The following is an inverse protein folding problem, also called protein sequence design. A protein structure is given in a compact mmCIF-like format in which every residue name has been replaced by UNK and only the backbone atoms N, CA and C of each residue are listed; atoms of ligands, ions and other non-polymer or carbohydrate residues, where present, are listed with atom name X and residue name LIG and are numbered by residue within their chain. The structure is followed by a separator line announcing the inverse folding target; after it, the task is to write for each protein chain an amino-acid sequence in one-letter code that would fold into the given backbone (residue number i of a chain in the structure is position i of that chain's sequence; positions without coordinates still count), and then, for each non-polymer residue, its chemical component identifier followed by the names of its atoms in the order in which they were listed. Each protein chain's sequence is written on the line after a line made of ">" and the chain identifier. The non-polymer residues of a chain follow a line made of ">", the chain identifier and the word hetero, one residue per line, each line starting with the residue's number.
data_IF_167814767679
#
_entry.id   IF_167814767679
#
_cell.length_a   1.000
_cell.length_b   1.000
_cell.length_c   1.000
_cell.angle_alpha   90.00
_cell.angle_beta   90.00
_cell.angle_gamma   90.00
#
_symmetry.space_group_name_H-M   'P 1'
#
loop_
_entity.id
_entity.type
_entity.pdbx_description
1 polymer ?
#
# COMPACT_ATOMS: atom_id res chain seq x y z
N UNK A 1 14.28 33.18 -10.21
CA UNK A 1 14.87 33.63 -8.65
C UNK A 1 14.64 32.10 -8.68
N UNK A 2 15.20 31.50 -8.44
CA UNK A 2 15.53 29.81 -7.90
C UNK A 2 15.77 30.36 -6.15
N UNK A 3 14.76 29.78 -5.47
CA UNK A 3 14.76 29.81 -4.26
C UNK A 3 15.63 29.11 -3.82
N UNK A 4 16.38 29.49 -2.39
CA UNK A 4 17.28 28.70 -1.81
C UNK A 4 16.80 26.74 -1.81
N UNK A 5 17.41 25.91 -1.99
CA UNK A 5 16.87 25.00 -1.72
C UNK A 5 16.56 24.46 -0.41
N UNK A 6 15.52 23.93 -0.55
CA UNK A 6 14.75 23.74 0.83
C UNK A 6 15.49 22.37 1.62
N UNK A 7 16.55 22.48 2.62
CA UNK A 7 17.15 20.91 3.23
C UNK A 7 16.24 19.63 3.22
N UNK A 8 14.92 19.88 3.63
CA UNK A 8 13.92 18.89 3.16
C UNK A 8 13.87 18.25 1.63
N UNK A 9 13.89 19.18 1.02
CA UNK A 9 13.58 18.79 -0.62
C UNK A 9 15.24 18.22 -1.38
N UNK A 10 16.14 18.76 -0.73
CA UNK A 10 17.66 18.69 -1.15
C UNK A 10 17.33 16.49 -0.60
N UNK A 11 16.79 16.44 0.65
CA UNK A 11 17.14 15.26 1.45
C UNK A 11 15.85 14.11 1.05
N UNK A 12 15.05 14.44 0.25
CA UNK A 12 13.93 13.63 -0.70
C UNK A 12 14.80 13.71 -2.26
N UNK A 13 15.43 14.54 -2.47
CA UNK A 13 16.02 14.24 -4.10
C UNK A 13 17.13 13.22 -3.59
N UNK A 14 18.07 13.43 -2.73
CA UNK A 14 19.15 12.49 -2.38
C UNK A 14 18.83 11.23 -2.33
N UNK A 15 17.46 10.55 -1.32
CA UNK A 15 17.39 9.45 -1.35
C UNK A 15 16.50 8.73 -2.07
N UNK A 16 15.21 9.66 -2.81
CA UNK A 16 14.65 8.77 -4.22
C UNK A 16 15.83 8.34 -5.13
N UNK A 17 16.63 9.40 -5.70
CA UNK A 17 17.38 9.71 -7.13
C UNK A 17 18.96 8.76 -6.74
N UNK A 18 19.06 8.56 -5.62
CA UNK A 18 20.75 7.54 -5.32
C UNK A 18 21.04 6.73 -6.30
N UNK A 19 20.00 6.25 -6.83
CA UNK A 19 20.39 5.09 -7.88
C UNK A 19 20.41 5.38 -9.20
N UNK A 20 20.13 6.58 -9.65
CA UNK A 20 20.00 7.20 -11.16
C UNK A 20 21.42 6.98 -11.38
N UNK A 21 21.83 6.82 -12.77
CA UNK A 21 22.88 6.67 -13.30
C UNK A 21 23.24 6.93 -15.10
N UNK A 22 24.14 7.26 -15.54
CA UNK A 22 23.94 7.34 -17.06
C UNK A 22 23.25 6.70 -17.94
N UNK A 23 22.80 5.80 -17.12
CA UNK A 23 21.81 4.87 -18.17
C UNK A 23 20.13 5.19 -18.14
N UNK A 24 19.85 5.69 -16.53
CA UNK A 24 18.74 6.32 -16.27
C UNK A 24 18.06 7.03 -17.44
N UNK A 25 16.66 6.98 -17.84
CA UNK A 25 15.68 7.41 -19.08
C UNK A 25 14.34 8.08 -18.04
N UNK A 26 13.85 8.80 -18.99
CA UNK A 26 12.63 9.56 -18.69
C UNK A 26 11.40 8.47 -17.46
N UNK A 27 11.66 7.43 -18.05
CA UNK A 27 10.52 6.30 -17.62
C UNK A 27 10.94 6.14 -15.77
N UNK A 28 12.21 6.34 -15.59
CA UNK A 28 12.89 5.71 -14.35
C UNK A 28 12.46 7.41 -13.74
N UNK A 29 12.62 8.56 -13.86
CA UNK A 29 12.21 9.79 -13.53
C UNK A 29 11.00 9.83 -13.12
N UNK A 30 10.16 9.51 -13.96
CA UNK A 30 8.62 8.98 -13.66
C UNK A 30 8.07 8.45 -12.68
N UNK A 31 8.83 6.82 -12.47
CA UNK A 31 8.29 5.77 -11.23
C UNK A 31 9.02 6.55 -10.01
N UNK A 32 10.27 7.60 -10.12
CA UNK A 32 10.71 7.69 -8.87
C UNK A 32 9.60 9.14 -8.49
N UNK A 33 8.81 10.13 -9.41
CA UNK A 33 8.15 11.16 -8.76
C UNK A 33 7.21 10.67 -8.74
N UNK A 34 6.15 9.43 -9.42
CA UNK A 34 5.29 8.80 -8.35
C UNK A 34 5.40 8.35 -7.51
N UNK A 35 6.60 7.84 -6.84
CA UNK A 35 6.80 7.24 -5.67
C UNK A 35 7.17 8.02 -4.30
N UNK A 36 7.54 9.73 -4.94
CA UNK A 36 7.66 10.62 -3.79
C UNK A 36 6.36 11.27 -3.65
N UNK A 37 5.89 11.20 -4.62
CA UNK A 37 4.65 11.73 -4.42
C UNK A 37 3.61 11.09 -3.26
N UNK A 38 3.37 9.73 -4.01
CA UNK A 38 2.80 8.61 -3.57
C UNK A 38 3.28 8.08 -2.12
N UNK A 39 4.29 8.13 -1.96
CA UNK A 39 5.18 7.82 -0.61
C UNK A 39 4.67 8.98 0.28
N UNK A 40 4.88 10.03 0.16
CA UNK A 40 4.46 11.20 0.96
C UNK A 40 2.60 11.91 0.85
N UNK A 41 2.10 11.41 -0.06
CA UNK A 41 0.93 12.04 0.02
C UNK A 41 -0.63 10.78 1.43
N UNK A 42 0.39 9.68 0.68
CA UNK A 42 -0.92 8.65 1.16
C UNK A 42 -0.02 7.43 1.72
N UNK A 43 0.87 6.42 1.10
CA UNK A 43 1.20 5.40 1.45
C UNK A 43 1.94 4.93 3.04
N UNK A 44 3.03 6.13 3.00
CA UNK A 44 3.77 6.66 4.73
C UNK A 44 2.94 7.10 5.36
N UNK A 45 1.79 7.88 5.26
CA UNK A 45 0.83 8.48 6.16
C UNK A 45 -0.19 7.23 6.49
N UNK A 46 -0.77 6.35 6.01
CA UNK A 46 -1.58 5.23 6.11
C UNK A 46 -0.45 4.09 7.17
N UNK A 47 0.70 3.88 6.71
CA UNK A 47 1.50 2.89 7.24
C UNK A 47 1.75 3.42 8.50
N UNK A 48 2.20 4.66 8.61
CA UNK A 48 2.40 5.08 10.02
C UNK A 48 0.81 5.03 10.96
N UNK A 49 0.02 5.57 10.24
CA UNK A 49 -1.49 5.41 10.74
C UNK A 49 -1.68 3.59 11.16
N UNK A 50 -1.70 3.28 10.48
CA UNK A 50 -1.91 1.65 11.09
C UNK A 50 -0.78 1.25 12.00
N UNK A 51 0.60 1.95 12.09
CA UNK A 51 1.47 1.53 13.44
C UNK A 51 0.58 2.08 14.98
N UNK A 52 0.39 3.61 14.43
CA UNK A 52 0.09 4.02 15.82
C UNK A 52 -1.55 3.43 16.27
N UNK A 53 -2.17 3.22 15.36
CA UNK A 53 -3.34 2.38 15.79
C UNK A 53 -3.24 1.10 16.59
N UNK A 54 -2.81 0.20 15.81
CA UNK A 54 -2.58 -1.45 16.63
C UNK A 54 -1.39 -0.92 17.48
N UNK A 55 -0.72 -0.14 17.73
CA UNK A 55 -0.30 -0.08 19.16
C UNK A 55 -1.36 0.67 20.53
N UNK A 56 -1.81 1.84 19.71
CA UNK A 56 -3.01 1.96 20.60
C UNK A 56 -4.34 0.87 20.94
N UNK A 57 -4.26 -0.49 19.93
CA UNK A 57 -5.28 -0.85 20.17
C UNK A 57 -5.06 -2.19 20.66
N UNK A 58 -3.61 -2.56 20.65
CA UNK A 58 -2.81 -3.80 21.29
C UNK A 58 -3.15 -3.35 22.97
N UNK A 59 -2.66 -1.98 23.43
CA UNK A 59 -3.34 -1.54 25.21
C UNK A 59 -4.16 -2.00 25.33
N UNK A 60 -5.50 -2.29 24.77
CA UNK A 60 -6.53 -1.85 24.73
C UNK A 60 -7.30 -3.24 25.05
N UNK A 61 -6.55 -4.41 24.67
CA UNK A 61 -6.82 -6.08 24.45
C UNK A 61 -7.74 -6.71 23.76
N UNK A 62 -7.93 -6.19 22.52
CA UNK A 62 -8.09 -6.60 21.55
C UNK A 62 -8.81 -5.66 20.18
N UNK A 63 -8.49 -5.82 19.15
CA UNK A 63 -8.67 -5.61 17.77
C UNK A 63 -7.33 -5.62 16.94
N UNK A 64 -7.86 -6.29 15.71
CA UNK A 64 -6.79 -6.93 14.85
C UNK A 64 -6.68 -6.00 13.01
N UNK A 65 -5.79 -5.32 13.19
CA UNK A 65 -5.54 -4.60 12.29
C UNK A 65 -4.89 -5.31 10.95
N UNK A 66 -5.19 -5.01 9.48
CA UNK A 66 -5.20 -5.61 8.31
C UNK A 66 -4.43 -4.46 7.66
N UNK A 67 -4.05 -4.87 6.40
CA UNK A 67 -3.43 -4.09 5.47
C UNK A 67 -3.25 -4.99 4.29
N UNK A 68 -3.34 -4.59 2.93
CA UNK A 68 -3.38 -4.94 1.89
C UNK A 68 -2.28 -3.81 0.81
N UNK A 69 -1.90 -4.22 -0.21
CA UNK A 69 -1.82 -3.36 -1.55
C UNK A 69 -2.42 -3.96 -2.61
N UNK A 70 -3.00 -3.13 -3.42
CA UNK A 70 -3.39 -3.81 -4.76
C UNK A 70 -2.46 -3.99 -5.99
N UNK A 71 -2.14 -4.75 -6.61
CA UNK A 71 -0.99 -5.23 -7.76
C UNK A 71 -1.71 -5.05 -8.83
N UNK A 72 -2.76 -5.51 -8.95
CA UNK A 72 -3.18 -5.89 -10.50
C UNK A 72 -3.94 -4.52 -10.65
N UNK A 73 -3.38 -3.37 -11.89
CA UNK A 73 -4.19 -2.54 -12.47
C UNK A 73 -5.47 -3.14 -12.97
N UNK A 74 -6.61 -2.80 -13.19
CA UNK A 74 -7.80 -2.88 -13.73
C UNK A 74 -7.32 -2.73 -15.62
N UNK A 75 -7.73 -3.14 -16.35
CA UNK A 75 -7.30 -3.24 -18.04
C UNK A 75 -8.37 -2.08 -18.45
N UNK A 76 -9.63 -1.56 -18.23
CA UNK A 76 -10.60 -1.01 -18.50
C UNK A 76 -11.83 -0.40 -17.39
N UNK A 77 -11.61 0.77 -17.01
CA UNK A 77 -12.31 0.66 -15.88
C UNK A 77 -12.60 2.45 -15.51
N UNK A 78 -13.44 3.20 -14.53
CA UNK A 78 -12.97 4.43 -14.14
C UNK A 78 -11.64 4.40 -13.10
N UNK A 79 -11.22 5.33 -12.95
CA UNK A 79 -9.68 5.61 -12.32
C UNK A 79 -8.67 4.65 -12.91
N UNK A 80 -9.07 3.69 -13.84
CA UNK A 80 -8.00 3.46 -14.64
C UNK A 80 -6.95 4.14 -15.26
N UNK A 81 -5.67 3.97 -14.81
CA UNK A 81 -4.38 4.57 -15.78
C UNK A 81 -3.83 4.09 -17.09
N UNK A 82 -4.30 4.93 -18.06
CA UNK A 82 -4.23 5.11 -19.41
C UNK A 82 -3.34 4.19 -20.03
N UNK A 83 -1.76 4.36 -19.11
CA UNK A 83 -0.41 3.61 -19.61
C UNK A 83 -0.23 2.91 -18.88
N UNK A 84 0.64 1.81 -19.48
CA UNK A 84 0.92 0.71 -18.82
C UNK A 84 2.17 0.43 -17.82
N UNK A 85 3.19 2.08 -18.17
CA UNK A 85 3.98 2.28 -17.16
C UNK A 85 3.57 2.92 -15.53
N UNK A 86 2.06 3.40 -15.46
CA UNK A 86 1.85 3.92 -14.21
C UNK A 86 1.07 2.58 -13.01
N UNK A 87 1.27 1.33 -13.37
CA UNK A 87 0.78 0.47 -12.32
C UNK A 87 -0.52 0.45 -12.32
N UNK A 88 -0.60 0.61 -10.73
CA UNK A 88 -2.43 0.51 -10.01
C UNK A 88 -2.36 1.96 -9.44
N UNK A 89 -3.18 2.81 -10.42
CA UNK A 89 -3.58 4.12 -10.01
C UNK A 89 -4.95 4.46 -8.40
N UNK A 90 -4.92 5.13 -8.05
CA UNK A 90 -6.06 5.27 -6.72
C UNK A 90 -7.14 5.62 -6.90
N UNK A 91 -7.66 4.44 -6.17
CA UNK A 91 -9.01 4.21 -6.02
C UNK A 91 -9.61 3.28 -7.33
N UNK A 92 -8.79 1.99 -7.98
CA UNK A 92 -9.12 1.14 -8.53
C UNK A 92 -9.46 -0.09 -7.82
N UNK A 93 -9.02 0.10 -6.35
CA UNK A 93 -9.83 -1.04 -5.68
C UNK A 93 -11.47 -0.64 -5.60
N UNK A 94 -11.50 0.20 -5.27
CA UNK A 94 -12.88 0.63 -5.51
C UNK A 94 -13.73 -0.20 -6.51
N UNK A 95 -12.96 0.14 -7.91
CA UNK A 95 -13.43 -0.85 -9.23
C UNK A 95 -14.09 -2.18 -9.01
N UNK A 96 -12.81 -2.66 -8.14
CA UNK A 96 -12.60 -4.33 -8.23
C UNK A 96 -13.79 -4.56 -7.03
N UNK A 97 -14.16 -3.68 -6.02
CA UNK A 97 -15.30 -4.26 -5.20
C UNK A 97 -16.66 -3.62 -5.48
N UNK A 98 -16.85 -3.01 -6.12
CA UNK A 98 -17.95 -2.27 -6.44
C UNK A 98 -18.81 -2.59 -8.17
N UNK A 99 -17.49 -2.20 -9.05
CA UNK A 99 -17.97 -2.27 -10.62
C UNK A 99 -17.98 -3.38 -11.78
N UNK A 100 -16.66 -3.87 -10.90
CA UNK A 100 -16.20 -5.59 -11.66
C UNK A 100 -17.74 -6.31 -11.54
N UNK A 101 -18.16 -6.70 -10.00
CA UNK A 101 -19.61 -7.77 -10.22
C UNK A 101 -21.02 -6.88 -10.94
N UNK A 102 -20.95 -6.07 -10.82
CA UNK A 102 -22.24 -5.09 -11.11
C UNK A 102 -21.75 -4.63 -12.92
N UNK A 103 -21.21 -4.92 -13.36
CA UNK A 103 -20.21 -4.36 -15.29
C UNK A 103 -20.79 -5.76 -16.20
N UNK A 104 -21.38 -5.30 -17.17
CA UNK A 104 -21.24 -5.38 -18.12
C UNK A 104 -20.70 -5.76 -19.21
N UNK A 105 -19.15 -4.82 -18.91
CA UNK A 105 -17.88 -4.93 -19.31
C UNK A 105 -17.52 -6.32 -19.04
N UNK A 106 -16.15 -6.41 -20.57
CA UNK A 106 -15.11 -7.68 -20.18
C UNK A 106 -14.80 -7.41 -19.47
N UNK A 107 -14.38 -7.98 -18.35
CA UNK A 107 -12.78 -8.16 -17.34
C UNK A 107 -12.20 -9.19 -17.93
N UNK A 108 -10.92 -9.69 -17.90
CA UNK A 108 -10.21 -10.47 -18.12
C UNK A 108 -10.04 -11.66 -16.31
N UNK A 109 -10.12 -12.85 -16.74
CA UNK A 109 -10.19 -13.85 -15.75
C UNK A 109 -9.89 -13.45 -14.51
N UNK A 110 -7.90 -12.83 -14.19
CA UNK A 110 -7.31 -12.63 -12.91
C UNK A 110 -8.09 -11.40 -12.37
N UNK A 111 -8.92 -10.23 -13.05
CA UNK A 111 -9.51 -9.08 -12.13
C UNK A 111 -10.80 -9.69 -11.81
N UNK A 112 -11.45 -10.61 -12.58
CA UNK A 112 -13.25 -11.24 -11.90
C UNK A 112 -12.64 -11.94 -11.05
N UNK A 113 -11.26 -12.83 -10.73
CA UNK A 113 -10.84 -13.64 -9.68
C UNK A 113 -10.77 -12.44 -8.48
N UNK A 114 -9.66 -11.70 -8.35
CA UNK A 114 -9.59 -10.62 -7.55
C UNK A 114 -10.53 -9.69 -6.71
N UNK A 115 -11.66 -9.58 -8.26
CA UNK A 115 -13.02 -9.14 -7.48
C UNK A 115 -13.13 -10.06 -6.50
N UNK A 116 -13.84 -11.06 -7.03
CA UNK A 116 -14.81 -11.69 -6.41
C UNK A 116 -13.87 -12.34 -4.76
N UNK A 117 -12.28 -12.31 -4.60
CA UNK A 117 -11.19 -12.88 -3.81
C UNK A 117 -11.66 -11.50 -2.46
N UNK A 118 -11.57 -10.03 -3.01
CA UNK A 118 -11.72 -8.62 -1.95
C UNK A 118 -12.86 -9.17 -1.53
N UNK A 119 -14.21 -9.34 -2.59
CA UNK A 119 -15.06 -8.53 -2.03
C UNK A 119 -15.36 -9.87 -0.91
N UNK A 120 -15.13 -10.94 -1.20
CA UNK A 120 -15.15 -12.38 0.29
C UNK A 120 -14.51 -12.07 1.14
N UNK A 121 -13.19 -11.24 0.99
CA UNK A 121 -12.23 -10.68 2.28
C UNK A 121 -13.08 -10.05 3.12
N UNK A 122 -13.31 -8.34 2.15
CA UNK A 122 -14.12 -7.64 3.22
C UNK A 122 -15.39 -7.68 3.54
N UNK A 123 -16.44 -8.87 2.76
CA UNK A 123 -16.96 -9.35 3.62
C UNK A 123 -17.23 -9.71 4.48
N UNK A 124 -16.47 -10.81 4.81
CA UNK A 124 -15.66 -11.68 5.83
C UNK A 124 -15.29 -11.14 7.09
N UNK A 125 -14.46 -9.83 6.90
CA UNK A 125 -13.75 -8.91 7.85
C UNK A 125 -15.37 -7.82 8.07
N UNK A 126 -15.78 -7.67 7.83
CA UNK A 126 -17.20 -7.30 8.18
C UNK A 126 -18.64 -8.18 9.54
N UNK A 127 -18.40 -9.58 9.15
CA UNK A 127 -18.60 -10.10 9.67
C UNK A 127 -18.28 -10.66 11.01
N UNK A 128 -16.74 -10.95 10.81
CA UNK A 128 -16.33 -11.29 11.57
C UNK A 128 -14.93 -10.53 12.21
N UNK A 129 -14.53 -9.73 11.78
CA UNK A 129 -13.71 -9.05 11.82
C UNK A 129 -12.14 -9.04 11.70
N UNK A 130 -12.09 -10.60 10.86
CA UNK A 130 -11.28 -10.94 9.86
C UNK A 130 -11.40 -11.07 9.07
N UNK A 131 -10.11 -10.69 7.43
CA UNK A 131 -10.34 -11.11 6.37
C UNK A 131 -10.32 -12.66 6.30
N UNK A 132 -10.64 -13.03 4.98
CA UNK A 132 -10.52 -14.91 4.76
C UNK A 132 -9.32 -15.33 4.79
N UNK A 133 -9.15 -16.38 5.15
CA UNK A 133 -7.99 -17.14 5.23
C UNK A 133 -7.55 -17.85 3.94
N UNK A 134 -8.26 -17.98 2.87
CA UNK A 134 -7.89 -18.51 1.71
C UNK A 134 -8.07 -18.39 0.61
N UNK A 135 -6.75 -17.02 0.50
CA UNK A 135 -7.35 -16.85 -0.90
C UNK A 135 -5.61 -18.08 -1.67
N UNK A 136 -6.26 -18.46 -2.77
CA UNK A 136 -5.54 -19.13 -3.46
C UNK A 136 -5.01 -18.80 -4.23
N UNK A 137 -3.77 -19.46 -4.47
CA UNK A 137 -2.87 -19.71 -5.98
C UNK A 137 -2.85 -20.81 -6.79
N UNK A 138 -2.19 -20.57 -7.80
CA UNK A 138 -2.47 -20.77 -9.02
C UNK A 138 -2.20 -22.71 -8.71
N UNK A 139 -1.33 -23.03 -7.67
CA UNK A 139 -1.22 -25.03 -7.71
C UNK A 139 -2.55 -25.08 -6.88
N UNK A 140 -3.43 -24.17 -7.05
CA UNK A 140 -4.89 -24.98 -5.73
C UNK A 140 -4.33 -25.34 -4.19
N UNK A 141 -3.03 -25.26 -3.98
CA UNK A 141 -2.21 -26.53 -2.95
C UNK A 141 -1.53 -25.51 -1.70
N UNK A 142 -1.56 -24.35 -2.43
CA UNK A 142 -1.32 -22.93 -1.03
C UNK A 142 -2.20 -22.04 -0.80
N UNK A 143 -3.22 -22.25 0.27
CA UNK A 143 -3.54 -21.22 0.27
C UNK A 143 -2.98 -20.24 1.10
N UNK A 144 -2.88 -18.76 1.24
CA UNK A 144 -1.93 -17.80 1.27
C UNK A 144 -3.11 -17.17 2.75
N UNK A 145 -3.03 -17.33 3.85
CA UNK A 145 -3.52 -17.21 4.96
C UNK A 145 -3.24 -15.28 5.26
N UNK A 146 -4.34 -14.17 4.69
CA UNK A 146 -4.52 -12.99 5.59
C UNK A 146 -4.11 -12.65 6.79
N UNK A 147 -3.37 -12.62 7.69
CA UNK A 147 -2.22 -12.24 8.87
C UNK A 147 -2.40 -10.79 9.49
N UNK A 148 -2.78 -10.77 10.43
CA UNK A 148 -2.74 -9.29 11.13
C UNK A 148 -1.25 -8.29 10.56
N UNK A 149 -1.41 -7.13 10.08
CA UNK A 149 -0.44 -6.65 9.69
C UNK A 149 0.44 -5.94 10.77
N UNK A 150 -0.01 -6.51 12.24
CA UNK A 150 1.19 -6.46 12.88
C UNK A 150 0.52 -6.91 14.18
N UNK A 151 1.40 -7.80 14.62
CA UNK A 151 1.52 -8.88 15.85
C UNK A 151 1.88 -8.73 16.71
N UNK A 152 2.20 -9.13 17.40
CA UNK A 152 3.04 -9.09 19.01
C UNK A 152 5.09 -9.62 18.56
N UNK A 153 4.80 -10.17 17.45
CA UNK A 153 6.38 -10.21 17.61
C UNK A 153 6.56 -9.55 15.87
N UNK A 154 5.87 -8.47 15.07
CA UNK A 154 6.09 -7.64 14.14
C UNK A 154 6.10 -6.54 15.04
N UNK A 155 7.86 -5.84 13.95
CA UNK A 155 7.95 -4.39 14.42
C UNK A 155 7.89 -3.40 13.49
N UNK A 156 7.09 -4.06 12.09
CA UNK A 156 7.04 -3.66 11.29
C UNK A 156 5.47 -3.50 10.91
N UNK A 157 4.95 -2.77 9.80
CA UNK A 157 2.91 -2.74 9.03
C UNK A 157 3.77 -3.91 7.83
N UNK A 158 3.01 -5.28 8.11
CA UNK A 158 2.82 -6.60 6.92
C UNK A 158 2.04 -6.27 6.19
N UNK A 159 1.76 -6.80 4.76
CA UNK A 159 0.52 -6.73 4.25
C UNK A 159 -0.30 -7.51 3.14
N UNK A 160 -0.87 -7.82 2.60
CA UNK A 160 -1.46 -8.99 1.75
C UNK A 160 -1.49 -8.34 0.62
N UNK A 161 -0.36 -8.54 -0.24
CA UNK A 161 -0.29 -8.83 -1.75
C UNK A 161 -1.24 -9.01 -2.42
N UNK A 162 -2.18 -8.28 -2.73
CA UNK A 162 -3.31 -8.05 -3.83
C UNK A 162 -2.90 -8.77 -5.55
N UNK A 163 -2.34 -9.79 -5.50
CA UNK A 163 -1.72 -10.43 -6.71
C UNK A 163 -2.84 -11.72 -7.20
N UNK A 164 -3.59 -11.64 -8.47
CA UNK A 164 -4.25 -13.08 -8.61
C UNK A 164 -3.22 -13.72 -8.69
N UNK A 165 -3.67 -15.12 -7.84
CA UNK A 165 -2.43 -16.57 -7.70
C UNK A 165 -0.99 -16.35 -7.41
N UNK A 166 -0.95 -14.91 -6.90
CA UNK A 166 0.51 -14.81 -6.21
C UNK A 166 0.19 -14.16 -5.08
N UNK A 167 -0.85 -14.26 -4.46
CA UNK A 167 -1.23 -13.69 -3.15
C UNK A 167 -0.09 -14.27 -2.32
N UNK A 168 0.81 -12.77 -1.38
CA UNK A 168 1.29 -12.92 -0.37
C UNK A 168 1.70 -11.99 0.89
N UNK A 169 1.63 -12.59 2.06
CA UNK A 169 1.93 -11.39 3.00
C UNK A 169 3.16 -11.15 3.60
N UNK A 170 3.58 -9.94 2.56
CA UNK A 170 5.16 -8.77 2.66
C UNK A 170 4.89 -8.15 3.90
N UNK A 171 6.39 -8.66 4.64
CA UNK A 171 6.69 -8.30 5.93
C UNK A 171 8.06 -6.88 5.34
N UNK A 172 7.89 -6.05 6.23
CA UNK A 172 9.52 -4.93 6.55
C UNK A 172 9.41 -4.46 5.19
N UNK A 173 8.65 -4.01 4.27
CA UNK A 173 8.39 -3.48 2.63
C UNK A 173 8.86 -2.13 2.98
N UNK A 174 7.86 -1.25 3.96
CA UNK A 174 7.90 0.03 3.86
C UNK A 174 8.45 0.63 5.09
N UNK A 175 9.75 -0.10 5.99
CA UNK A 175 10.06 0.45 6.57
C UNK A 175 11.35 1.27 6.56
N UNK A 176 12.15 1.38 5.47
CA UNK A 176 12.97 2.07 4.93
C UNK A 176 13.00 3.89 4.56
N UNK A 177 11.36 3.66 3.66
CA UNK A 177 10.91 4.08 3.19
C UNK A 177 9.70 5.38 4.30
N UNK A 178 9.11 4.58 4.87
CA UNK A 178 7.92 5.32 6.36
C UNK A 178 8.77 5.08 7.30
N UNK A 179 9.55 4.29 7.87
CA UNK A 179 9.64 4.45 9.29
C UNK A 179 11.12 4.79 9.45
N UNK A 180 12.06 5.35 8.46
CA UNK A 180 13.43 6.20 8.78
C UNK A 180 13.34 7.07 7.58
N UNK A 181 12.92 7.36 6.59
CA UNK A 181 12.87 8.59 5.92
C UNK A 181 11.86 9.28 6.03
N UNK A 182 10.84 9.02 5.80
CA UNK A 182 9.29 10.34 6.06
C UNK A 182 9.16 10.49 7.43
N UNK A 183 9.26 9.38 8.35
CA UNK A 183 8.22 9.57 9.51
C UNK A 183 9.30 10.87 10.45
N UNK A 184 10.95 10.52 10.29
CA UNK A 184 10.98 11.99 11.25
C UNK A 184 11.09 13.13 10.37
N UNK A 185 10.78 13.10 8.87
CA UNK A 185 10.12 14.10 8.38
C UNK A 185 8.95 14.99 8.72
N UNK A 186 7.87 14.11 8.96
CA UNK A 186 6.56 14.43 8.87
C UNK A 186 6.07 14.66 10.70
N UNK A 187 6.82 14.14 11.47
CA UNK A 187 6.49 14.44 12.58
C UNK A 187 7.68 15.32 13.57
N UNK A 188 8.69 15.92 12.80
CA UNK A 188 9.23 16.97 13.11
C UNK A 188 8.92 17.55 14.48
N UNK A 189 7.92 18.11 13.81
CA UNK A 189 7.59 19.64 14.75
C UNK A 189 6.45 18.91 16.21
N UNK A 190 6.58 17.50 16.06
CA UNK A 190 5.95 17.14 17.64
C UNK A 190 6.13 17.47 19.24
N UNK A 191 7.77 17.89 18.77
CA UNK A 191 8.65 18.15 20.38
C UNK A 191 8.54 19.87 21.01
N UNK A 192 7.96 20.75 20.04
CA UNK A 192 8.04 22.23 20.36
C UNK A 192 7.29 22.57 21.09
N UNK A 193 6.01 21.69 21.56
CA UNK A 193 5.38 22.51 22.46
C UNK A 193 4.66 21.89 23.77
N UNK A 194 6.15 21.61 24.60
CA UNK A 194 5.69 21.17 26.42
C UNK A 194 6.93 21.99 26.51
N UNK A 195 6.64 23.29 26.97
CA UNK A 195 7.13 24.05 27.62
C UNK A 195 6.83 25.12 27.52
N UNK A 196 5.38 25.05 28.14
CA UNK A 196 4.77 26.98 28.94
C UNK A 196 3.49 26.51 29.63
#
# INVERSE_FOLDING_TARGET
>A
MFEKSDPIAQQVVEFYMKNLNEKSNADDMRIILADVFGDYHLVCPTILFGEYLSRALMMNGRQSFYSYRLMLPIHDGTFNCNNDWQGVCHGEDVVYLFHVPMSHRSYTKDEIQLSNDMIISWTTFAWTGHPTTALKNDDNQTAVEWTEAINNRSEFVSFMSLQPKHYEMISNYFHIKCDQFWKPILFKHTKQNKND
#
